data_IF_858274352292
#
_entry.id   IF_858274352292
#
_cell.length_a   1.000
_cell.length_b   1.000
_cell.length_c   1.000
_cell.angle_alpha   90.00
_cell.angle_beta   90.00
_cell.angle_gamma   90.00
#
_symmetry.space_group_name_H-M   'P 1'
#
loop_
_entity.id
_entity.type
_entity.pdbx_description
1 polymer ?
#
# COMPACT_ATOMS: atom_id res chain seq x y z
N UNK A 1 -63.22 6.96 -16.74
CA UNK A 1 -61.65 7.22 -17.32
C UNK A 1 -61.52 5.87 -17.90
N UNK A 2 -61.53 5.29 -18.86
CA UNK A 2 -60.60 5.75 -20.31
C UNK A 2 -59.12 4.90 -19.36
N UNK A 3 -57.98 3.78 -19.57
CA UNK A 3 -57.66 3.64 -21.06
C UNK A 3 -57.51 1.73 -20.79
N UNK A 4 -58.21 1.23 -22.32
CA UNK A 4 -57.42 0.45 -23.34
C UNK A 4 -55.63 -0.36 -22.91
N UNK A 5 -56.21 -1.06 -22.88
CA UNK A 5 -56.19 -2.23 -23.79
C UNK A 5 -55.08 -2.16 -24.53
N UNK A 6 -53.70 -3.28 -24.87
CA UNK A 6 -53.04 -2.94 -26.23
C UNK A 6 -52.59 -4.02 -25.85
N UNK A 7 -52.89 -5.65 -25.84
CA UNK A 7 -52.04 -6.99 -25.51
C UNK A 7 -52.22 -7.26 -27.19
N UNK A 8 -51.02 -8.01 -27.41
CA UNK A 8 -50.89 -8.93 -28.86
C UNK A 8 -51.83 -8.76 -30.23
N UNK A 9 -50.92 -8.28 -31.29
CA UNK A 9 -51.25 -9.33 -32.40
C UNK A 9 -50.71 -8.48 -33.69
N UNK A 10 -49.85 -9.04 -34.62
CA UNK A 10 -49.87 -9.28 -35.97
C UNK A 10 -48.18 -9.22 -35.67
N UNK A 11 -47.99 -10.90 -35.77
CA UNK A 11 -47.15 -11.64 -36.66
C UNK A 11 -47.95 -10.96 -38.46
N UNK A 12 -47.24 -10.27 -39.02
CA UNK A 12 -47.44 -9.68 -40.30
C UNK A 12 -46.30 -10.02 -40.98
N UNK A 13 -46.33 -11.37 -41.27
CA UNK A 13 -45.82 -12.07 -42.60
C UNK A 13 -46.29 -11.52 -44.30
N UNK A 14 -45.26 -10.40 -44.16
CA UNK A 14 -45.28 -9.85 -45.39
C UNK A 14 -44.36 -10.75 -46.23
N UNK A 15 -45.64 -11.12 -47.53
CA UNK A 15 -45.08 -11.89 -48.65
C UNK A 15 -43.66 -11.40 -49.66
N UNK A 16 -42.85 -12.11 -49.70
CA UNK A 16 -41.93 -11.80 -50.41
C UNK A 16 -42.31 -11.43 -51.81
N UNK A 17 -42.53 -10.53 -52.58
CA UNK A 17 -42.56 -10.13 -53.57
C UNK A 17 -41.67 -8.57 -53.87
N UNK A 18 -41.06 -9.60 -54.56
CA UNK A 18 -39.55 -8.04 -54.73
C UNK A 18 -39.31 -8.68 -55.77
N UNK A 19 -39.75 -7.78 -57.30
CA UNK A 19 -39.38 -7.54 -58.65
C UNK A 19 -37.69 -7.91 -58.54
N UNK A 20 -37.51 -8.87 -59.75
CA UNK A 20 -36.47 -8.56 -60.01
C UNK A 20 -36.27 -7.01 -61.09
N UNK A 21 -35.74 -6.01 -60.26
CA UNK A 21 -35.13 -4.79 -60.76
C UNK A 21 -33.65 -5.49 -60.71
N UNK A 22 -33.41 -5.47 -62.20
CA UNK A 22 -31.76 -5.43 -62.77
C UNK A 22 -31.49 -4.27 -62.44
N UNK A 23 -30.97 -3.92 -61.50
CA UNK A 23 -29.97 -2.44 -61.18
C UNK A 23 -28.35 -3.03 -61.68
N UNK A 24 -28.30 -2.39 -63.09
CA UNK A 24 -27.14 -1.69 -62.96
C UNK A 24 -26.15 -1.51 -62.18
N UNK A 25 -25.10 -2.19 -61.85
CA UNK A 25 -23.81 -1.92 -61.79
C UNK A 25 -23.48 -0.47 -61.24
N UNK A 26 -23.81 0.43 -59.98
CA UNK A 26 -23.25 0.72 -59.17
C UNK A 26 -23.06 0.21 -58.11
N UNK A 27 -22.27 -0.36 -57.79
CA UNK A 27 -21.63 -0.23 -56.41
C UNK A 27 -21.42 0.56 -55.58
N UNK A 28 -22.09 1.36 -54.87
CA UNK A 28 -21.94 2.42 -53.67
C UNK A 28 -21.03 1.41 -52.95
N UNK A 29 -19.66 2.48 -53.84
CA UNK A 29 -18.02 2.41 -52.75
C UNK A 29 -18.50 2.35 -51.65
N UNK A 30 -18.50 1.42 -50.85
CA UNK A 30 -18.29 1.55 -49.24
C UNK A 30 -17.24 2.76 -49.16
N UNK A 31 -17.51 3.62 -48.02
CA UNK A 31 -16.66 4.83 -47.24
C UNK A 31 -15.20 3.86 -47.26
N UNK A 32 -14.29 4.49 -47.31
CA UNK A 32 -12.60 3.88 -47.33
C UNK A 32 -11.80 5.13 -47.00
N UNK A 33 -10.63 4.96 -46.79
CA UNK A 33 -9.46 6.06 -46.52
C UNK A 33 -8.77 5.68 -46.88
N UNK A 34 -8.61 5.12 -48.42
CA UNK A 34 -7.55 4.74 -49.58
C UNK A 34 -6.87 3.76 -49.18
N UNK A 35 -6.28 3.05 -49.78
CA UNK A 35 -5.03 1.99 -49.86
C UNK A 35 -4.27 2.20 -48.79
N UNK A 36 -3.80 3.07 -48.04
CA UNK A 36 -3.10 2.98 -47.22
C UNK A 36 -3.40 2.74 -46.03
N UNK A 37 -5.31 2.62 -45.62
CA UNK A 37 -5.94 2.44 -44.14
C UNK A 37 -5.84 0.87 -44.75
N UNK A 38 -4.93 0.12 -44.12
CA UNK A 38 -4.87 -1.71 -44.07
C UNK A 38 -3.51 -1.74 -42.64
N UNK A 39 -4.23 -3.06 -42.16
CA UNK A 39 -3.73 -3.80 -41.08
C UNK A 39 -2.22 -3.55 -41.24
N UNK A 40 -1.10 -3.22 -40.24
CA UNK A 40 0.27 -3.28 -40.58
C UNK A 40 0.89 -3.62 -39.11
N UNK A 41 2.10 -4.11 -38.93
CA UNK A 41 2.95 -4.26 -38.06
C UNK A 41 4.26 -2.93 -37.32
N UNK A 42 4.60 -2.77 -36.01
CA UNK A 42 5.97 -2.15 -36.34
C UNK A 42 6.25 -2.44 -35.35
N UNK A 43 7.97 -2.02 -34.86
CA UNK A 43 8.28 -2.39 -33.37
C UNK A 43 8.71 -1.45 -32.69
N UNK A 44 8.51 -1.88 -31.06
CA UNK A 44 8.99 -0.55 -29.92
C UNK A 44 10.04 -0.21 -30.70
N UNK A 45 10.15 1.41 -30.46
CA UNK A 45 11.26 2.18 -30.87
C UNK A 45 11.57 2.57 -32.25
N UNK A 46 10.30 1.95 -33.18
CA UNK A 46 10.79 2.87 -34.40
C UNK A 46 9.89 3.65 -34.61
N UNK A 47 10.29 4.58 -35.62
CA UNK A 47 9.86 5.83 -35.67
C UNK A 47 8.06 5.94 -36.00
N UNK A 48 7.94 7.11 -35.52
CA UNK A 48 6.38 7.06 -35.52
C UNK A 48 5.76 7.01 -37.30
N UNK A 49 4.61 6.19 -37.65
CA UNK A 49 4.43 5.79 -38.52
C UNK A 49 2.99 6.43 -38.86
N UNK A 50 3.61 7.51 -40.81
CA UNK A 50 2.20 8.63 -40.88
C UNK A 50 1.89 7.65 -42.04
N UNK A 51 0.22 7.79 -41.74
CA UNK A 51 -0.71 6.84 -42.49
C UNK A 51 -0.95 8.05 -43.45
N UNK A 52 -1.19 8.39 -44.65
CA UNK A 52 -1.81 9.50 -45.41
C UNK A 52 -2.89 9.16 -46.10
N UNK A 53 -4.12 9.73 -45.35
CA UNK A 53 -5.04 8.96 -45.23
C UNK A 53 -6.12 9.66 -46.70
N UNK A 54 -6.85 9.28 -47.29
CA UNK A 54 -8.27 10.00 -48.25
C UNK A 54 -9.19 9.59 -48.05
N UNK A 55 -10.33 9.93 -47.32
CA UNK A 55 -11.50 9.63 -47.02
C UNK A 55 -12.43 9.65 -48.42
N UNK A 56 -13.11 8.79 -49.15
CA UNK A 56 -13.60 8.32 -50.51
C UNK A 56 -14.99 9.00 -50.99
N UNK A 57 -15.72 9.67 -49.31
CA UNK A 57 -16.32 10.49 -49.66
C UNK A 57 -16.10 12.18 -48.87
N UNK A 58 -15.60 13.12 -49.41
CA UNK A 58 -14.87 14.61 -48.64
C UNK A 58 -16.03 15.46 -48.54
N UNK A 59 -16.11 15.68 -47.34
CA UNK A 59 -16.76 16.86 -46.65
C UNK A 59 -16.30 18.07 -46.39
N UNK A 60 -16.63 19.28 -46.53
CA UNK A 60 -15.98 20.71 -46.11
C UNK A 60 -16.92 20.49 -44.45
N UNK A 61 -15.85 20.75 -43.77
CA UNK A 61 -15.87 21.26 -42.21
C UNK A 61 -15.85 19.46 -41.11
N UNK A 62 -15.84 18.67 -41.96
CA UNK A 62 -16.11 17.40 -41.75
C UNK A 62 -15.10 16.98 -40.13
N UNK A 63 -15.61 16.41 -39.27
CA UNK A 63 -15.19 16.56 -37.78
C UNK A 63 -13.47 15.30 -38.41
N UNK A 64 -12.59 15.39 -37.60
CA UNK A 64 -11.65 13.70 -37.85
C UNK A 64 -10.88 13.67 -36.47
N UNK A 65 -10.54 12.30 -36.25
CA UNK A 65 -10.38 11.62 -34.81
C UNK A 65 -9.96 10.52 -34.96
N UNK A 66 -9.23 10.07 -34.11
CA UNK A 66 -9.05 8.91 -33.97
C UNK A 66 -8.22 8.12 -32.91
N UNK A 67 -8.68 7.06 -32.12
CA UNK A 67 -8.78 6.32 -30.97
C UNK A 67 -8.37 4.91 -31.30
N UNK A 68 -7.22 4.78 -29.75
CA UNK A 68 -6.47 3.22 -29.71
C UNK A 68 -7.44 2.48 -28.51
N UNK A 69 -7.58 1.43 -29.13
CA UNK A 69 -7.92 0.26 -28.06
C UNK A 69 -7.16 0.03 -26.80
N UNK A 70 -5.89 0.36 -26.98
CA UNK A 70 -4.99 -0.11 -25.83
C UNK A 70 -3.86 1.24 -26.02
N UNK A 71 -4.05 2.38 -25.13
CA UNK A 71 -2.82 3.18 -25.84
C UNK A 71 -1.46 2.92 -25.31
N UNK A 72 -1.42 1.82 -24.13
CA UNK A 72 -0.36 0.92 -23.69
C UNK A 72 0.43 0.14 -24.65
N UNK A 73 -0.28 -0.35 -25.95
CA UNK A 73 0.49 -0.47 -26.93
C UNK A 73 1.08 0.17 -27.75
N UNK A 74 -0.40 1.01 -28.24
CA UNK A 74 -0.15 1.82 -29.43
C UNK A 74 -0.99 3.15 -29.22
N UNK A 75 -0.08 4.40 -29.55
CA UNK A 75 -0.70 5.81 -29.21
C UNK A 75 -0.99 6.37 -30.88
N UNK A 76 -2.13 7.15 -30.91
CA UNK A 76 -2.86 7.59 -32.32
C UNK A 76 -2.82 9.19 -31.83
N UNK A 77 -2.75 9.69 -33.48
CA UNK A 77 -2.99 11.39 -33.42
C UNK A 77 -3.44 11.56 -34.71
N UNK A 78 -4.09 12.85 -35.10
CA UNK A 78 -4.33 12.85 -36.67
C UNK A 78 -3.49 14.41 -36.03
N UNK A 79 -3.23 14.68 -37.50
CA UNK A 79 -2.57 16.16 -38.27
C UNK A 79 -3.60 17.18 -38.19
N UNK A 80 -4.77 17.19 -37.69
CA UNK A 80 -6.08 18.02 -38.25
C UNK A 80 -7.03 17.51 -37.54
N UNK A 81 -7.90 18.19 -36.73
CA UNK A 81 -8.94 17.86 -36.15
C UNK A 81 -10.61 18.11 -36.78
N UNK A 82 -10.07 18.91 -38.30
CA UNK A 82 -10.96 19.21 -38.92
C UNK A 82 -10.93 19.17 -40.75
N UNK A 83 -11.57 18.56 -41.59
CA UNK A 83 -11.12 18.84 -43.11
C UNK A 83 -11.94 20.05 -43.67
N UNK A 84 -11.63 21.37 -43.10
CA UNK A 84 -11.84 22.61 -43.20
C UNK A 84 -12.16 23.12 -44.78
N UNK A 85 -11.22 22.52 -45.51
CA UNK A 85 -10.89 22.19 -47.13
C UNK A 85 -12.07 21.36 -48.06
N UNK A 86 -12.76 20.43 -47.52
CA UNK A 86 -12.93 19.61 -48.36
C UNK A 86 -12.24 18.39 -49.01
N UNK A 87 -11.44 18.47 -48.72
CA UNK A 87 -10.47 17.38 -49.74
C UNK A 87 -10.51 16.34 -49.37
N UNK A 88 -10.88 15.74 -48.08
CA UNK A 88 -10.49 14.29 -47.46
C UNK A 88 -9.12 13.78 -47.26
N UNK A 89 -8.45 14.67 -47.02
CA UNK A 89 -6.76 14.53 -46.94
C UNK A 89 -6.56 14.88 -45.33
N UNK A 90 -5.86 13.84 -44.95
CA UNK A 90 -5.20 13.94 -43.49
C UNK A 90 -4.44 12.95 -43.08
N UNK A 91 -3.36 13.40 -42.30
CA UNK A 91 -2.37 12.43 -41.78
C UNK A 91 -3.16 11.41 -40.10
N UNK A 92 -2.65 10.40 -40.22
CA UNK A 92 -2.79 9.67 -39.35
C UNK A 92 -1.30 9.19 -38.86
N UNK A 93 -0.83 9.48 -37.51
CA UNK A 93 0.62 9.24 -36.89
C UNK A 93 -0.05 8.33 -35.81
N UNK A 94 0.82 6.91 -35.86
CA UNK A 94 1.09 5.87 -34.76
C UNK A 94 1.92 5.63 -34.11
N UNK A 95 2.82 5.82 -33.08
CA UNK A 95 3.20 5.59 -32.65
C UNK A 95 3.04 4.14 -31.66
N UNK A 96 4.23 3.34 -31.56
CA UNK A 96 4.10 1.84 -30.84
C UNK A 96 5.04 2.69 -29.87
N UNK A 97 4.51 1.98 -29.21
CA UNK A 97 4.43 1.69 -27.16
C UNK A 97 5.25 0.66 -26.80
N UNK A 98 4.17 -0.47 -26.49
CA UNK A 98 4.61 -1.79 -26.04
C UNK A 98 4.11 -2.85 -27.26
N UNK A 99 5.02 -4.12 -26.98
CA UNK A 99 4.51 -5.20 -27.57
C UNK A 99 3.19 -5.46 -27.25
N UNK A 100 1.98 -6.19 -28.09
CA UNK A 100 0.95 -6.31 -28.36
C UNK A 100 0.13 -6.02 -29.67
N UNK A 101 -1.07 -6.13 -29.25
CA UNK A 101 -2.39 -5.82 -30.75
C UNK A 101 -2.74 -4.88 -29.85
N UNK A 102 -3.37 -3.85 -30.88
CA UNK A 102 -4.12 -2.23 -30.85
C UNK A 102 -5.13 -2.48 -32.14
N UNK A 103 -6.47 -1.87 -31.94
CA UNK A 103 -7.17 -1.74 -32.60
C UNK A 103 -7.38 0.07 -32.64
N UNK A 104 -7.04 0.68 -33.69
CA UNK A 104 -7.08 1.94 -34.11
C UNK A 104 -8.45 2.38 -35.01
N UNK A 105 -9.28 2.97 -33.95
CA UNK A 105 -10.58 3.29 -34.64
C UNK A 105 -10.00 4.61 -35.24
N UNK A 106 -10.60 5.32 -36.53
CA UNK A 106 -10.63 6.79 -37.10
C UNK A 106 -12.12 6.91 -37.43
N UNK A 107 -12.46 8.19 -37.55
CA UNK A 107 -13.73 8.67 -37.88
C UNK A 107 -13.62 9.63 -38.62
N UNK A 108 -14.17 10.31 -39.94
CA UNK A 108 -14.64 11.12 -40.82
C UNK A 108 -15.93 11.59 -40.41
N UNK A 109 -16.23 12.81 -40.08
CA UNK A 109 -17.43 12.66 -39.98
C UNK A 109 -18.08 11.53 -39.07
N UNK A 110 -19.62 11.13 -39.76
CA UNK A 110 -20.32 10.04 -39.12
C UNK A 110 -19.72 8.96 -39.11
N UNK A 111 -18.56 8.86 -40.25
CA UNK A 111 -18.01 7.47 -40.95
C UNK A 111 -16.90 7.41 -40.04
N UNK A 112 -16.55 6.14 -40.20
CA UNK A 112 -15.95 5.33 -39.24
C UNK A 112 -15.24 3.64 -39.71
N UNK A 113 -13.81 3.14 -39.48
CA UNK A 113 -13.32 2.18 -40.04
C UNK A 113 -12.25 2.42 -38.90
N UNK A 114 -11.92 0.82 -38.87
CA UNK A 114 -10.81 0.42 -38.19
C UNK A 114 -9.83 -0.36 -38.78
N UNK A 115 -8.49 -0.35 -38.34
CA UNK A 115 -7.42 -1.05 -38.41
C UNK A 115 -6.69 -1.70 -37.56
N UNK A 116 -6.34 -2.64 -37.37
CA UNK A 116 -5.46 -3.98 -36.60
C UNK A 116 -3.93 -3.10 -36.35
N UNK A 117 -2.83 -2.70 -35.23
CA UNK A 117 -2.33 -2.43 -35.52
C UNK A 117 -1.29 -3.45 -34.16
N UNK A 118 -0.16 -4.27 -35.18
CA UNK A 118 0.49 -5.08 -34.13
C UNK A 118 1.76 -4.50 -34.02
N UNK A 119 2.04 -4.50 -32.67
CA UNK A 119 3.37 -4.33 -32.35
C UNK A 119 4.45 -5.34 -31.69
N UNK A 120 5.33 -5.68 -32.89
CA UNK A 120 6.28 -6.51 -32.21
C UNK A 120 7.71 -5.97 -31.28
N UNK A 121 8.71 -6.77 -30.89
CA UNK A 121 9.96 -6.32 -30.37
C UNK A 121 10.88 -6.16 -31.59
N UNK A 122 11.79 -5.29 -31.50
CA UNK A 122 12.76 -4.50 -32.33
C UNK A 122 13.52 -6.06 -32.73
N UNK A 123 13.90 -6.17 -34.23
CA UNK A 123 14.74 -7.63 -34.88
C UNK A 123 15.99 -6.98 -33.85
N UNK A 124 16.29 -8.21 -33.35
CA UNK A 124 18.21 -8.41 -33.11
C UNK A 124 17.70 -8.23 -31.19
N UNK A 125 17.12 -7.68 -30.75
CA UNK A 125 17.25 -7.90 -29.20
C UNK A 125 16.29 -8.91 -28.33
N UNK A 126 16.79 -10.55 -28.48
CA UNK A 126 15.61 -10.82 -26.95
C UNK A 126 15.53 -10.26 -25.70
N UNK A 127 13.96 -9.75 -25.56
CA UNK A 127 14.16 -8.44 -24.82
C UNK A 127 14.77 -7.97 -23.73
N UNK A 128 15.69 -6.88 -24.46
CA UNK A 128 16.58 -6.55 -23.08
C UNK A 128 15.58 -6.46 -21.94
N UNK A 129 15.66 -7.15 -20.87
CA UNK A 129 15.19 -6.01 -19.87
C UNK A 129 15.18 -4.42 -19.65
N UNK A 130 14.36 -3.72 -19.96
CA UNK A 130 14.50 -2.18 -19.25
C UNK A 130 15.61 -2.16 -18.31
N UNK A 131 17.06 -1.86 -18.56
CA UNK A 131 18.07 -2.17 -18.05
C UNK A 131 17.74 -2.65 -16.31
N UNK A 132 17.89 -3.49 -16.01
CA UNK A 132 17.93 -3.90 -14.27
C UNK A 132 18.22 -3.23 -13.68
N UNK A 133 18.18 -2.06 -12.59
CA UNK A 133 18.45 -1.16 -11.99
C UNK A 133 19.26 -1.66 -10.82
N UNK A 134 20.38 -1.20 -10.67
CA UNK A 134 21.27 -1.91 -9.22
C UNK A 134 20.46 -1.43 -8.15
N UNK A 135 20.22 -2.42 -7.03
CA UNK A 135 19.39 -2.01 -5.99
C UNK A 135 20.33 -0.87 -4.94
N UNK A 136 21.09 -0.93 -4.93
CA UNK A 136 21.89 0.30 -4.13
C UNK A 136 21.93 1.51 -4.82
N UNK A 137 21.23 1.69 -5.93
CA UNK A 137 20.59 2.76 -6.17
C UNK A 137 19.18 2.90 -5.87
N UNK A 138 18.18 2.06 -5.63
CA UNK A 138 17.12 2.68 -5.11
C UNK A 138 17.01 1.99 -3.22
N UNK A 139 18.06 1.52 -2.93
CA UNK A 139 18.07 1.45 -1.38
C UNK A 139 19.07 2.57 -1.42
N UNK A 140 18.94 3.50 -1.56
CA UNK A 140 19.97 4.62 -0.46
C UNK A 140 20.05 4.65 1.17
N UNK A 141 18.57 4.55 1.77
CA UNK A 141 18.93 4.32 3.10
C UNK A 141 18.53 3.37 3.52
N UNK A 142 20.03 2.60 3.53
CA UNK A 142 20.47 1.41 4.75
C UNK A 142 19.70 1.30 5.82
N UNK A 143 19.67 2.20 6.80
CA UNK A 143 19.78 1.95 7.97
C UNK A 143 17.49 2.00 8.42
N UNK A 144 17.38 1.04 8.84
CA UNK A 144 15.68 1.11 8.29
C UNK A 144 15.10 1.20 9.97
N UNK A 145 16.16 1.58 11.02
CA UNK A 145 15.49 2.28 12.06
C UNK A 145 14.99 1.04 12.99
N UNK A 146 14.45 1.15 14.29
CA UNK A 146 13.63 0.03 15.10
C UNK A 146 12.92 -0.88 14.31
N UNK A 147 12.98 -2.29 14.58
CA UNK A 147 11.90 -3.06 14.29
C UNK A 147 11.62 -3.51 15.55
N UNK A 148 9.95 -3.94 15.63
CA UNK A 148 9.32 -5.16 16.16
C UNK A 148 9.60 -6.61 16.25
N UNK A 149 10.73 -6.84 16.90
CA UNK A 149 10.50 -8.88 16.87
C UNK A 149 11.31 -9.08 18.16
N UNK A 150 10.93 -10.23 18.71
CA UNK A 150 11.64 -10.96 19.29
C UNK A 150 13.16 -11.60 19.22
N UNK A 151 13.08 -12.64 18.33
CA UNK A 151 14.77 -12.84 18.42
C UNK A 151 15.32 -12.24 17.46
N UNK A 152 14.43 -12.38 16.11
CA UNK A 152 14.75 -12.09 14.64
C UNK A 152 13.94 -11.13 13.98
N UNK A 153 13.76 -10.21 13.10
CA UNK A 153 12.83 -9.60 12.41
C UNK A 153 12.59 -10.71 11.32
N UNK A 154 11.35 -10.41 10.88
CA UNK A 154 10.85 -11.31 9.43
C UNK A 154 11.46 -10.63 8.18
N UNK A 155 11.27 -11.14 6.97
CA UNK A 155 11.38 -10.52 6.24
C UNK A 155 10.45 -9.49 5.31
N UNK A 156 9.30 -9.88 6.04
CA UNK A 156 7.99 -8.58 5.31
C UNK A 156 8.42 -7.05 6.25
N UNK A 157 9.10 -7.24 7.56
CA UNK A 157 8.94 -6.38 7.94
C UNK A 157 10.29 -5.48 7.67
N UNK A 158 11.58 -6.13 7.08
CA UNK A 158 12.62 -5.35 6.81
C UNK A 158 11.98 -5.11 5.59
N UNK A 159 11.31 -5.47 4.81
CA UNK A 159 10.95 -5.39 2.91
C UNK A 159 10.08 -3.67 3.52
N UNK A 160 9.19 -3.85 4.22
CA UNK A 160 8.23 -2.91 4.90
C UNK A 160 8.98 -1.63 5.33
N UNK A 161 9.61 -1.98 6.21
CA UNK A 161 11.23 -0.72 6.65
C UNK A 161 11.63 -0.29 5.24
N UNK A 162 12.26 -0.79 4.44
CA UNK A 162 13.32 -0.34 3.37
C UNK A 162 11.69 0.39 2.33
N UNK A 163 11.20 -0.53 1.88
CA UNK A 163 9.71 0.74 1.05
C UNK A 163 9.37 1.98 1.66
N UNK A 164 9.15 2.03 3.00
CA UNK A 164 9.06 3.46 3.84
C UNK A 164 9.67 3.99 3.53
N UNK A 165 11.74 3.93 3.72
CA UNK A 165 12.25 4.67 3.85
C UNK A 165 12.72 5.09 2.06
N UNK A 166 12.39 3.97 1.26
CA UNK A 166 13.18 3.90 0.01
C UNK A 166 11.71 3.68 -1.07
N UNK A 167 11.00 4.97 -1.03
CA UNK A 167 9.71 4.69 -1.44
C UNK A 167 9.12 4.33 -3.00
N UNK A 168 10.46 4.40 -3.72
CA UNK A 168 10.72 3.96 -5.41
C UNK A 168 10.59 2.14 -5.52
N UNK A 169 11.34 1.69 -4.25
CA UNK A 169 11.50 -0.31 -4.17
C UNK A 169 10.37 -0.56 -4.54
N UNK A 170 10.10 -1.49 -5.58
CA UNK A 170 9.31 -2.35 -5.40
C UNK A 170 9.34 -3.71 -4.67
N UNK A 171 8.39 -3.64 -4.16
CA UNK A 171 8.49 -5.16 -2.58
C UNK A 171 8.85 -6.34 -3.11
N UNK A 172 7.65 -6.37 -4.35
CA UNK A 172 7.61 -7.75 -5.26
C UNK A 172 8.54 -8.56 -5.69
N UNK A 173 8.96 -7.60 -5.97
CA UNK A 173 10.83 -7.47 -6.94
C UNK A 173 12.00 -8.15 -6.04
N UNK A 174 11.92 -7.88 -4.60
CA UNK A 174 12.83 -8.03 -4.01
C UNK A 174 12.39 -9.18 -2.70
N UNK A 175 13.51 -10.03 -2.25
CA UNK A 175 13.87 -10.89 -1.28
C UNK A 175 14.67 -10.26 -0.11
N UNK A 176 14.78 -11.20 0.96
CA UNK A 176 15.37 -10.82 2.33
C UNK A 176 15.58 -12.53 2.34
N UNK A 177 16.80 -12.75 1.89
CA UNK A 177 17.28 -14.54 2.55
C UNK A 177 17.22 -14.57 3.54
N UNK A 178 16.85 -15.83 4.33
CA UNK A 178 16.52 -16.10 5.74
C UNK A 178 18.11 -15.95 6.31
N UNK A 179 18.60 -16.80 5.84
CA UNK A 179 20.27 -16.91 6.30
C UNK A 179 21.42 -15.65 6.40
N UNK A 180 20.77 -14.61 6.00
CA UNK A 180 21.48 -13.01 5.80
C UNK A 180 20.69 -12.17 6.64
N UNK A 181 19.58 -12.54 8.07
CA UNK A 181 19.38 -11.90 8.63
C UNK A 181 19.88 -12.55 10.22
N UNK A 182 20.77 -11.23 10.40
CA UNK A 182 21.58 -11.00 12.19
C UNK A 182 20.69 -10.49 12.81
N UNK A 183 21.49 -10.27 14.14
CA UNK A 183 20.73 -9.46 15.13
C UNK A 183 20.54 -8.27 14.57
N UNK A 184 21.61 -7.48 14.03
CA UNK A 184 21.20 -5.91 13.48
C UNK A 184 21.66 -5.66 12.07
N UNK A 185 21.64 -6.65 11.20
CA UNK A 185 21.92 -6.79 9.32
C UNK A 185 20.73 -7.67 8.83
N UNK A 186 20.63 -7.36 7.56
CA UNK A 186 20.27 -8.08 6.64
C UNK A 186 20.43 -7.76 5.65
N UNK A 187 20.30 -8.50 4.38
CA UNK A 187 20.59 -7.90 2.84
C UNK A 187 19.65 -8.22 2.11
N UNK A 188 19.01 -7.50 1.50
CA UNK A 188 18.08 -7.22 0.55
C UNK A 188 18.52 -7.59 -0.95
N UNK A 189 18.16 -8.26 -1.57
CA UNK A 189 18.62 -9.25 -2.92
C UNK A 189 17.23 -9.04 -3.80
N UNK A 190 17.88 -8.99 -5.53
CA UNK A 190 16.88 -8.71 -6.35
C UNK A 190 16.46 -10.46 -6.26
N UNK A 191 14.84 -10.51 -6.48
CA UNK A 191 14.40 -12.12 -6.89
C UNK A 191 15.28 -12.52 -7.96
N UNK A 192 15.76 -14.03 -8.57
CA UNK A 192 16.31 -14.17 -9.26
C UNK A 192 15.06 -14.14 -10.54
N UNK A 193 13.92 -14.33 -10.84
CA UNK A 193 12.99 -13.89 -11.64
C UNK A 193 12.80 -12.47 -11.33
N UNK A 194 13.41 -11.24 -10.79
CA UNK A 194 13.26 -9.90 -10.61
C UNK A 194 13.20 -9.50 -12.35
N UNK A 195 12.30 -8.52 -12.76
CA UNK A 195 12.36 -7.84 -13.96
C UNK A 195 13.06 -6.51 -14.05
N UNK A 196 13.06 -5.91 -12.45
CA UNK A 196 13.30 -4.78 -12.47
C UNK A 196 15.14 -4.31 -11.68
N UNK A 197 15.26 -5.14 -11.21
CA UNK A 197 16.55 -5.08 -10.00
C UNK A 197 17.53 -6.39 -10.24
N UNK A 198 18.62 -5.69 -9.96
CA UNK A 198 19.67 -6.99 -10.12
C UNK A 198 20.36 -6.53 -8.55
N UNK A 199 21.76 -7.40 -7.97
CA UNK A 199 22.37 -7.03 -6.97
C UNK A 199 21.65 -7.28 -5.73
N UNK A 200 22.32 -6.60 -4.71
CA UNK A 200 22.05 -6.92 -3.00
C UNK A 200 22.60 -5.73 -2.51
N UNK A 201 21.72 -5.38 -1.80
CA UNK A 201 22.00 -4.18 -0.41
C UNK A 201 22.04 -4.41 1.01
N UNK A 202 23.22 -4.28 1.63
CA UNK A 202 23.19 -4.69 3.33
C UNK A 202 22.23 -3.83 4.10
N UNK A 203 21.95 -3.79 4.67
CA UNK A 203 20.46 -2.74 5.81
C UNK A 203 20.69 -3.39 7.16
N UNK A 204 20.77 -1.94 7.85
CA UNK A 204 20.91 -2.28 9.31
C UNK A 204 19.39 -1.81 10.19
N UNK A 205 19.23 -2.24 11.12
CA UNK A 205 18.14 -1.65 11.98
C UNK A 205 18.80 -2.28 13.38
N UNK A 206 17.60 -1.45 14.64
CA UNK A 206 17.96 -1.81 15.72
C UNK A 206 16.59 -2.44 16.26
N UNK A 207 16.81 -3.44 17.03
CA UNK A 207 15.73 -4.05 17.88
C UNK A 207 14.33 -2.47 18.60
N UNK A 208 13.23 -2.33 18.22
CA UNK A 208 12.59 -1.25 19.21
C UNK A 208 11.97 -1.94 20.31
N UNK A 209 12.77 -1.39 21.64
CA UNK A 209 12.54 -1.77 22.65
C UNK A 209 11.25 -1.59 23.36
N UNK A 210 10.46 -2.50 23.82
CA UNK A 210 9.16 -2.98 24.06
C UNK A 210 9.46 -2.08 25.35
N UNK A 211 9.26 -0.95 25.85
CA UNK A 211 8.52 -0.06 27.46
C UNK A 211 8.37 -1.45 28.31
N UNK A 212 9.46 -1.74 29.17
CA UNK A 212 8.58 -2.79 30.20
C UNK A 212 7.80 -1.65 31.08
N UNK A 213 6.37 -2.89 31.60
CA UNK A 213 5.71 -1.95 32.06
C UNK A 213 5.86 -2.01 33.94
N UNK A 214 5.61 -0.85 34.67
CA UNK A 214 6.32 -1.03 35.80
C UNK A 214 6.04 -1.85 36.68
N UNK A 215 6.89 -3.03 37.89
CA UNK A 215 6.60 -3.93 38.27
C UNK A 215 6.78 -3.95 39.86
N UNK A 216 5.51 -3.73 40.66
CA UNK A 216 6.04 -3.60 42.38
C UNK A 216 6.34 -4.25 42.60
N UNK A 217 7.18 -4.88 43.78
CA UNK A 217 7.33 -5.63 45.17
C UNK A 217 8.09 -5.32 46.20
N UNK A 218 7.86 -5.55 47.36
CA UNK A 218 8.47 -5.82 48.41
C UNK A 218 9.56 -6.49 48.95
N UNK A 219 10.48 -6.34 49.77
CA UNK A 219 11.51 -7.12 50.33
C UNK A 219 10.74 -8.01 51.36
N UNK A 220 10.91 -9.15 51.69
CA UNK A 220 10.51 -10.04 52.83
C UNK A 220 8.88 -10.82 52.04
N UNK A 221 8.19 -9.91 51.29
CA UNK A 221 6.86 -10.64 50.82
C UNK A 221 6.12 -9.48 51.16
N UNK A 222 4.29 -9.83 50.82
CA UNK A 222 3.38 -9.17 50.61
C UNK A 222 2.54 -9.42 52.64
N UNK A 223 2.90 -9.65 53.33
CA UNK A 223 2.63 -9.80 54.23
C UNK A 223 3.42 -9.68 55.69
N UNK A 224 3.26 -8.90 55.96
CA UNK A 224 3.51 -7.90 57.05
C UNK A 224 2.99 -7.66 58.31
N UNK A 225 3.92 -8.56 59.05
CA UNK A 225 3.41 -8.45 60.90
C UNK A 225 4.19 -7.73 61.74
N UNK A 226 3.96 -7.46 62.75
CA UNK A 226 4.26 -6.43 64.07
C UNK A 226 3.19 -6.26 64.89
N UNK A 227 4.17 -6.15 65.96
CA UNK A 227 3.19 -5.94 67.31
C UNK A 227 2.78 -4.64 67.53
N UNK A 228 1.51 -4.74 68.57
CA UNK A 228 1.31 -3.32 68.41
C UNK A 228 2.27 -1.94 68.99
N UNK A 229 3.02 -2.46 69.95
CA UNK A 229 3.91 -2.04 70.53
C UNK A 229 5.20 -1.27 69.62
N UNK A 230 5.48 -1.92 68.29
CA UNK A 230 6.23 -1.39 67.99
C UNK A 230 6.04 0.12 67.21
N UNK A 231 4.37 -0.15 67.45
CA UNK A 231 3.28 1.18 66.57
C UNK A 231 3.83 1.48 65.20
N UNK A 232 4.90 1.36 64.61
CA UNK A 232 5.06 1.89 63.42
C UNK A 232 6.21 0.55 62.80
N UNK A 233 5.57 0.45 61.22
CA UNK A 233 6.62 -0.62 60.28
C UNK A 233 7.65 0.40 59.12
N UNK A 234 8.47 0.51 59.02
CA UNK A 234 8.84 0.83 57.73
C UNK A 234 8.71 -0.16 56.95
N UNK A 235 8.49 0.13 55.33
CA UNK A 235 8.45 -1.19 54.71
C UNK A 235 9.03 -0.55 53.36
N UNK A 236 10.07 -1.14 52.44
CA UNK A 236 10.82 -0.94 51.51
C UNK A 236 9.74 -1.17 50.26
N UNK A 237 9.47 -0.73 49.39
CA UNK A 237 9.05 -0.71 48.24
C UNK A 237 10.13 -0.71 47.02
N UNK A 238 9.69 -1.74 45.92
CA UNK A 238 10.54 -2.22 45.26
C UNK A 238 9.91 -1.87 43.84
N UNK A 239 10.11 -1.15 42.73
CA UNK A 239 10.01 -1.04 41.31
C UNK A 239 10.42 -1.33 40.19
N UNK A 240 10.45 -2.48 39.58
CA UNK A 240 11.48 -3.27 38.57
C UNK A 240 10.95 -2.41 37.42
N UNK A 241 11.57 -1.62 36.20
CA UNK A 241 11.40 -0.79 35.50
C UNK A 241 10.48 0.75 35.65
N UNK A 242 11.19 1.39 36.82
CA UNK A 242 10.59 2.68 37.35
C UNK A 242 10.70 3.81 36.32
N UNK A 243 9.30 3.98 36.16
CA UNK A 243 9.35 5.48 35.45
C UNK A 243 9.72 6.84 36.14
N UNK A 244 10.57 7.62 35.69
CA UNK A 244 10.80 9.16 36.00
C UNK A 244 9.09 9.77 36.49
N UNK A 245 8.72 10.33 37.53
CA UNK A 245 8.08 11.33 37.57
C UNK A 245 6.49 10.44 38.23
N UNK A 246 6.47 8.99 38.08
CA UNK A 246 5.62 7.90 38.22
C UNK A 246 4.71 8.51 39.99
N UNK A 247 3.53 8.85 39.52
CA UNK A 247 3.17 8.73 41.01
C UNK A 247 3.38 7.62 41.97
N UNK A 248 3.61 7.75 43.42
CA UNK A 248 2.82 6.51 44.20
C UNK A 248 2.50 6.83 44.96
N UNK A 249 1.43 5.76 45.26
CA UNK A 249 0.25 5.82 46.62
C UNK A 249 0.40 4.77 47.37
N UNK A 250 0.01 5.23 48.58
CA UNK A 250 -0.93 4.00 49.41
C UNK A 250 -1.39 3.96 50.79
N UNK A 251 -2.29 3.37 50.46
CA UNK A 251 -3.90 3.76 51.14
C UNK A 251 -3.85 2.05 51.85
N UNK A 252 -4.70 2.47 53.24
CA UNK A 252 -5.01 1.31 54.07
C UNK A 252 -6.30 1.48 53.64
N UNK A 253 -6.97 -0.01 54.18
CA UNK A 253 -7.89 0.11 53.71
C UNK A 253 -9.33 -0.32 54.63
N UNK A 254 -8.47 -0.05 56.32
CA UNK A 254 -9.03 0.30 57.30
C UNK A 254 -8.61 1.36 57.94
N UNK A 255 -8.67 2.40 57.99
CA UNK A 255 -7.78 3.62 59.13
C UNK A 255 -8.07 3.43 60.43
N UNK A 256 -8.74 2.99 61.54
CA UNK A 256 -9.36 2.08 62.34
C UNK A 256 -8.01 1.54 62.81
N UNK A 257 -7.86 0.39 61.91
CA UNK A 257 -6.36 -0.38 62.31
C UNK A 257 -4.73 -0.24 62.05
N UNK A 258 -5.06 0.32 60.85
CA UNK A 258 -3.50 1.35 60.79
C UNK A 258 -3.63 2.23 59.45
N UNK A 259 -2.46 3.25 59.48
CA UNK A 259 -2.63 4.26 58.68
C UNK A 259 -1.28 4.46 57.97
N UNK A 260 -0.96 4.94 56.70
CA UNK A 260 0.14 5.13 56.00
C UNK A 260 0.72 6.27 55.73
N UNK A 261 1.68 6.58 56.24
CA UNK A 261 2.51 7.72 56.13
C UNK A 261 3.92 7.73 55.31
N UNK A 262 4.62 8.68 55.00
CA UNK A 262 6.00 9.06 54.53
C UNK A 262 6.15 9.03 52.94
N UNK A 263 4.64 8.37 52.80
CA UNK A 263 4.60 7.61 50.98
C UNK A 263 4.98 8.97 49.92
N UNK A 264 5.82 8.96 49.13
CA UNK A 264 6.67 10.01 48.32
C UNK A 264 5.86 10.39 47.40
N UNK A 265 5.65 11.53 46.90
CA UNK A 265 4.46 11.72 45.86
C UNK A 265 4.68 11.32 44.64
N UNK A 266 5.99 10.76 44.10
CA UNK A 266 6.51 10.79 42.65
C UNK A 266 7.61 10.31 42.78
N UNK A 267 8.17 9.31 42.15
CA UNK A 267 9.57 8.92 41.81
C UNK A 267 10.49 9.75 40.99
N UNK A 268 10.95 10.69 41.72
CA UNK A 268 11.60 11.87 40.79
C UNK A 268 13.17 11.45 40.30
N UNK A 269 13.33 10.90 41.03
CA UNK A 269 14.88 9.90 40.70
C UNK A 269 15.09 8.73 39.52
N UNK A 270 13.74 8.30 39.60
CA UNK A 270 13.80 7.20 38.43
C UNK A 270 14.22 5.80 39.12
N UNK A 271 14.41 5.76 40.44
CA UNK A 271 15.14 4.58 41.04
C UNK A 271 14.26 3.78 41.20
N UNK A 272 13.12 3.87 41.25
CA UNK A 272 12.35 2.78 41.91
C UNK A 272 12.34 1.98 43.48
N UNK A 273 12.34 2.86 43.80
CA UNK A 273 13.11 2.07 46.05
C UNK A 273 12.32 3.09 46.65
N UNK A 274 11.27 2.79 47.02
CA UNK A 274 10.55 3.95 48.29
C UNK A 274 10.51 3.04 49.53
N UNK A 275 10.23 3.90 50.71
CA UNK A 275 9.75 3.65 52.15
C UNK A 275 8.51 4.11 51.90
N UNK A 276 7.80 3.08 52.77
CA UNK A 276 6.25 3.74 53.20
C UNK A 276 6.65 3.36 54.74
N UNK A 277 5.59 4.29 55.71
CA UNK A 277 5.81 3.97 57.09
C UNK A 277 4.26 3.55 57.16
N UNK A 278 4.23 2.11 57.61
CA UNK A 278 2.34 1.62 58.04
C UNK A 278 2.32 1.85 59.88
N UNK A 279 1.50 2.87 60.50
CA UNK A 279 1.58 2.89 61.93
C UNK A 279 0.76 2.33 62.51
N UNK A 280 0.74 1.46 63.66
CA UNK A 280 -0.37 0.73 64.33
C UNK A 280 -1.62 1.85 64.77
N UNK A 281 -2.57 1.14 65.14
CA UNK A 281 -3.85 2.45 65.41
C UNK A 281 -4.40 1.28 66.28
N UNK A 282 -4.87 -0.30 66.05
CA UNK A 282 -5.47 -0.75 66.66
C UNK A 282 -5.02 -2.27 66.47
N UNK A 283 -5.10 -3.26 67.21
CA UNK A 283 -4.86 -4.66 66.64
C UNK A 283 -5.72 -5.32 65.32
N UNK A 284 -5.40 -5.83 64.64
CA UNK A 284 -6.23 -6.81 63.97
C UNK A 284 -5.44 -6.79 62.42
N UNK A 285 -6.25 -7.44 61.52
CA UNK A 285 -5.94 -7.60 60.15
C UNK A 285 -6.48 -6.48 59.07
N UNK A 286 -5.28 -5.65 58.39
CA UNK A 286 -6.10 -4.54 57.06
C UNK A 286 -5.09 -5.03 55.84
N UNK A 287 -5.16 -4.53 55.08
CA UNK A 287 -4.60 -4.24 53.68
C UNK A 287 -4.53 -2.59 53.52
N UNK A 288 -2.98 -2.78 52.31
CA UNK A 288 -2.10 -1.80 52.33
C UNK A 288 -2.02 -1.49 50.68
N UNK A 289 -2.81 -1.41 50.14
CA UNK A 289 -3.13 -0.86 48.55
C UNK A 289 -1.92 0.40 47.97
N UNK A 290 -0.80 -0.36 47.54
CA UNK A 290 0.51 0.53 47.03
C UNK A 290 0.31 0.67 45.61
N UNK A 291 -0.11 1.82 44.60
CA UNK A 291 0.02 1.90 43.25
C UNK A 291 1.26 2.59 42.84
N UNK A 292 1.62 2.33 41.42
CA UNK A 292 2.52 3.01 40.97
C UNK A 292 2.18 3.69 39.63
N UNK A 293 2.37 4.57 38.91
CA UNK A 293 1.82 4.91 37.17
C UNK A 293 2.29 3.77 36.27
N UNK A 294 1.64 3.14 35.77
CA UNK A 294 1.86 1.97 34.68
C UNK A 294 1.89 1.12 35.59
N UNK A 295 2.09 0.15 37.10
CA UNK A 295 1.87 -0.78 37.26
C UNK A 295 0.80 -1.28 37.66
N UNK A 296 1.02 -2.76 38.07
CA UNK A 296 -0.23 -3.10 38.48
C UNK A 296 -0.19 -2.97 39.99
N UNK A 297 -1.54 -3.12 40.74
CA UNK A 297 -1.53 -2.91 42.30
C UNK A 297 -0.78 -3.67 42.93
N UNK A 298 0.02 -3.44 43.92
CA UNK A 298 0.36 -4.03 45.02
C UNK A 298 -0.13 -4.27 46.66
N UNK A 299 -0.57 -5.62 46.68
CA UNK A 299 -1.86 -5.51 47.66
C UNK A 299 -0.40 -6.11 49.22
N UNK A 300 -0.37 -4.96 50.41
CA UNK A 300 0.22 -5.68 51.40
C UNK A 300 -0.62 -6.25 52.56
N UNK A 301 -0.31 -6.94 52.97
CA UNK A 301 -1.46 -8.10 54.53
C UNK A 301 -0.74 -7.65 55.50
N UNK A 302 -1.01 -6.78 56.10
CA UNK A 302 -1.43 -6.30 57.62
C UNK A 302 -1.68 -6.50 58.60
N UNK A 303 -0.99 -7.43 59.50
CA UNK A 303 -1.42 -8.41 61.06
C UNK A 303 -0.82 -7.42 62.27
N UNK A 304 -1.62 -6.68 62.81
CA UNK A 304 -0.98 -5.90 64.20
C UNK A 304 -1.28 -7.03 65.31
N UNK A 305 -0.70 -7.31 66.05
CA UNK A 305 -0.39 -8.54 67.22
C UNK A 305 -0.16 -8.00 68.78
#
# INVERSE_FOLDING_TARGET
MKKLLGLLAATGLVATTGATVVSCGNKEEAFSFGDAFKDFKMKVGDEDKTLALVASTPAKDSAISATSSKAEVATVTVSSAKDTEGTGKFNLVVKAVAKGESTITVKYGEQSKTIKVTVEDKDGETPSPSEKVELNTIITKTTLGDLEFDSKPTDSAIIEAAKKLNTSLISEQVEVKEDSIKEAEATISAKSDSANYTGSVKVTFTKKQTEQKPVLSVDGGNDITFPKSEKKKVVTIKVTNPKAGSAITANASKSEIITVSDVPENDNDGKGTFQITINAVKEGNDTVTVTYGGAENLVLNVTIS
#
